data_IF_134839055818
#
_entry.id   IF_134839055818
#
_cell.length_a   1.000
_cell.length_b   1.000
_cell.length_c   1.000
_cell.angle_alpha   90.00
_cell.angle_beta   90.00
_cell.angle_gamma   90.00
#
_symmetry.space_group_name_H-M   'P 1'
#
loop_
_entity.id
_entity.type
_entity.pdbx_description
1 polymer ?
#
# COMPACT_ATOMS: atom_id res chain seq x y z
N UNK A 1 12.58 22.59 2.68
CA UNK A 1 13.74 21.50 1.93
C UNK A 1 14.29 21.26 2.38
N UNK A 2 15.00 19.91 1.91
CA UNK A 2 15.79 18.91 2.84
C UNK A 2 17.44 19.73 2.94
N UNK A 3 17.92 20.07 3.83
CA UNK A 3 19.69 20.68 4.13
C UNK A 3 20.52 19.60 3.56
N UNK A 4 20.31 18.31 3.96
CA UNK A 4 21.68 17.36 3.99
C UNK A 4 21.33 16.99 1.83
N UNK A 5 22.21 17.36 1.49
CA UNK A 5 22.33 16.85 0.13
C UNK A 5 21.54 15.40 -0.09
N UNK A 6 21.79 14.40 0.63
CA UNK A 6 21.58 12.74 0.05
C UNK A 6 20.00 12.97 0.62
N UNK A 7 19.32 13.83 1.14
CA UNK A 7 17.73 14.23 1.31
C UNK A 7 17.34 14.35 -0.15
N UNK A 8 18.07 15.45 -0.33
CA UNK A 8 17.37 16.15 -1.28
C UNK A 8 17.33 15.11 -2.87
N UNK A 9 17.69 13.91 -3.18
CA UNK A 9 17.62 13.05 -3.70
C UNK A 9 16.18 12.62 -3.73
N UNK A 10 15.14 12.65 -3.19
CA UNK A 10 13.77 12.32 -2.47
C UNK A 10 13.38 12.97 -3.45
N UNK A 11 14.02 14.65 -3.47
CA UNK A 11 13.05 15.68 -4.00
C UNK A 11 12.98 15.48 -5.35
N UNK A 12 14.00 14.78 -6.02
CA UNK A 12 14.31 14.49 -7.73
C UNK A 12 13.74 12.81 -8.29
N UNK A 13 12.76 12.56 -6.93
CA UNK A 13 12.66 10.65 -7.35
C UNK A 13 11.62 10.44 -8.30
N UNK A 14 10.69 11.60 -8.58
CA UNK A 14 9.60 11.38 -9.86
C UNK A 14 10.38 12.60 -11.20
N UNK A 15 9.95 11.82 -11.99
CA UNK A 15 10.70 12.67 -13.24
C UNK A 15 10.00 13.72 -13.33
N UNK A 16 10.27 15.40 -13.49
CA UNK A 16 9.77 16.43 -14.23
C UNK A 16 8.99 16.82 -12.53
N UNK A 17 8.49 16.03 -11.63
CA UNK A 17 8.00 16.75 -9.98
C UNK A 17 8.96 16.38 -9.11
N UNK A 18 8.57 17.29 -8.49
CA UNK A 18 8.93 17.67 -7.03
C UNK A 18 8.21 17.86 -6.02
N UNK A 19 8.88 17.77 -4.76
CA UNK A 19 7.79 17.87 -3.33
C UNK A 19 7.30 19.16 -3.65
N UNK A 20 5.92 19.17 -3.38
CA UNK A 20 5.16 20.12 -3.24
C UNK A 20 5.09 20.99 -1.58
N UNK A 21 4.82 21.98 -1.71
CA UNK A 21 4.70 22.58 -0.04
C UNK A 21 3.29 21.97 0.96
N UNK A 22 2.72 21.28 0.00
CA UNK A 22 1.52 20.41 1.27
C UNK A 22 1.91 19.28 1.55
N UNK A 23 2.99 18.04 0.67
CA UNK A 23 3.43 17.70 1.16
C UNK A 23 4.29 17.92 2.70
N UNK A 24 5.05 18.91 2.36
CA UNK A 24 5.75 19.25 3.64
C UNK A 24 5.06 19.74 4.76
N UNK A 25 3.79 20.75 4.64
CA UNK A 25 3.00 20.78 5.53
C UNK A 25 2.51 20.18 6.30
N UNK A 26 1.82 18.78 5.48
CA UNK A 26 1.49 17.30 6.01
C UNK A 26 2.58 16.45 7.20
N UNK A 27 3.75 16.87 6.28
CA UNK A 27 4.42 15.62 7.02
C UNK A 27 4.77 16.87 8.61
N UNK A 28 5.23 18.06 8.64
CA UNK A 28 5.35 18.57 10.07
C UNK A 28 3.83 18.93 10.92
N UNK A 29 3.11 18.74 10.58
CA UNK A 29 1.93 18.57 11.53
C UNK A 29 2.07 17.37 12.50
N UNK A 30 3.23 16.95 12.78
CA UNK A 30 3.67 15.85 14.19
C UNK A 30 4.80 17.14 14.85
N UNK A 31 5.02 18.29 14.63
CA UNK A 31 6.03 18.78 15.72
C UNK A 31 7.33 18.37 15.51
N UNK A 32 7.85 16.98 15.19
CA UNK A 32 9.10 16.58 14.83
C UNK A 32 9.56 16.78 13.34
N UNK A 33 11.23 17.16 13.82
CA UNK A 33 11.68 17.19 12.43
C UNK A 33 12.09 16.10 11.64
N UNK A 34 11.18 16.22 10.38
CA UNK A 34 11.21 14.63 9.44
C UNK A 34 12.69 14.03 9.12
N UNK A 35 13.54 14.81 8.47
CA UNK A 35 14.82 15.30 8.47
C UNK A 35 15.57 14.37 10.02
N UNK A 36 15.44 14.57 10.76
CA UNK A 36 16.17 13.49 11.88
C UNK A 36 14.97 12.53 12.34
N UNK A 37 14.16 12.19 12.10
CA UNK A 37 13.23 11.19 11.59
C UNK A 37 13.60 10.22 10.39
N UNK A 38 13.99 10.47 9.20
CA UNK A 38 14.69 9.90 8.57
C UNK A 38 16.32 9.89 8.73
N UNK A 39 16.48 9.79 9.24
CA UNK A 39 18.03 9.79 9.63
C UNK A 39 18.23 8.46 10.96
N UNK A 40 17.45 8.56 11.90
CA UNK A 40 17.08 7.85 13.45
C UNK A 40 16.36 6.39 12.57
N UNK A 41 15.60 6.75 11.81
CA UNK A 41 14.73 5.31 11.14
C UNK A 41 16.08 4.48 10.28
N UNK A 42 16.77 5.47 9.49
CA UNK A 42 17.95 4.86 8.57
C UNK A 42 18.82 3.81 9.65
N UNK A 43 19.27 4.75 10.50
CA UNK A 43 20.11 4.01 11.88
C UNK A 43 19.58 2.76 12.06
N UNK A 44 18.33 2.51 13.03
CA UNK A 44 17.45 1.51 13.45
C UNK A 44 17.24 0.77 12.71
N UNK A 45 17.06 0.94 11.32
CA UNK A 45 16.26 -0.39 9.98
C UNK A 45 17.74 -1.36 9.99
N UNK A 46 18.56 -1.49 10.22
CA UNK A 46 19.64 -2.76 10.28
C UNK A 46 19.68 -3.47 11.50
N UNK A 47 18.95 -2.46 12.67
CA UNK A 47 18.82 -3.19 13.53
C UNK A 47 17.65 -4.08 14.26
N UNK A 48 16.59 -3.88 12.80
CA UNK A 48 14.98 -4.63 13.34
C UNK A 48 15.18 -6.29 13.03
N UNK A 49 14.22 -6.57 13.95
CA UNK A 49 14.38 -8.37 13.87
C UNK A 49 13.38 -8.71 12.77
N UNK A 50 12.08 -7.76 12.77
CA UNK A 50 10.91 -7.82 12.11
C UNK A 50 11.02 -7.49 10.81
N UNK A 51 10.68 -7.83 9.44
CA UNK A 51 10.61 -7.60 8.06
C UNK A 51 9.38 -6.88 7.84
N UNK A 52 9.04 -5.67 7.69
CA UNK A 52 7.56 -5.30 7.33
C UNK A 52 8.17 -4.47 5.89
N UNK A 53 6.54 -4.91 5.06
CA UNK A 53 6.60 -3.95 3.71
C UNK A 53 5.34 -2.94 3.91
N UNK A 54 5.95 -2.15 2.80
CA UNK A 54 5.21 -1.17 2.73
C UNK A 54 4.65 -0.62 1.35
N UNK A 55 3.60 -0.73 1.11
CA UNK A 55 3.07 -0.67 -0.26
C UNK A 55 1.68 0.74 -0.61
N UNK A 56 2.84 1.45 -1.15
CA UNK A 56 2.16 2.53 -1.52
C UNK A 56 1.07 2.47 -3.21
N UNK A 57 -0.15 2.28 -3.07
CA UNK A 57 -0.30 2.30 -4.43
C UNK A 57 -1.17 3.72 -4.63
N UNK A 58 -1.08 4.24 -5.99
CA UNK A 58 -1.56 5.11 -7.08
C UNK A 58 -3.39 4.85 -7.08
N UNK A 59 -3.46 6.20 -7.12
CA UNK A 59 -4.96 5.63 -7.20
C UNK A 59 -6.12 4.74 -7.89
N UNK A 60 -6.91 4.37 -7.56
CA UNK A 60 -7.45 2.88 -8.28
C UNK A 60 -8.86 3.56 -8.74
N UNK A 61 -8.37 3.54 -10.49
CA UNK A 61 -9.09 3.58 -11.73
C UNK A 61 -10.30 2.46 -11.78
N UNK A 62 -11.25 2.97 -11.49
CA UNK A 62 -12.81 2.58 -12.09
C UNK A 62 -12.35 2.06 -13.20
N UNK A 63 -11.56 1.81 -14.12
CA UNK A 63 -11.22 1.01 -15.47
C UNK A 63 -10.37 0.14 -15.64
N UNK A 64 -9.45 0.58 -14.78
CA UNK A 64 -8.12 0.04 -14.76
C UNK A 64 -8.03 -1.72 -13.70
N UNK A 65 -7.00 -2.02 -14.43
CA UNK A 65 -6.77 -3.49 -13.29
C UNK A 65 -6.06 -3.30 -12.03
N UNK A 66 -5.36 -2.34 -12.06
CA UNK A 66 -4.75 -1.90 -11.01
C UNK A 66 -5.71 -1.94 -9.45
N UNK A 67 -6.93 -2.23 -9.41
CA UNK A 67 -7.83 -2.76 -8.38
C UNK A 67 -7.23 -3.98 -7.61
N UNK A 68 -6.69 -5.02 -8.55
CA UNK A 68 -5.62 -6.15 -7.87
C UNK A 68 -5.13 -5.50 -6.84
N UNK A 69 -4.57 -4.80 -6.76
CA UNK A 69 -3.23 -4.93 -5.76
C UNK A 69 -3.60 -3.91 -4.32
N UNK A 70 -4.80 -3.51 -4.70
CA UNK A 70 -5.69 -3.47 -3.01
C UNK A 70 -5.93 -4.02 -1.85
N UNK A 71 -5.82 -6.07 -3.14
CA UNK A 71 -5.72 -7.08 -2.09
C UNK A 71 -4.39 -7.32 -1.33
N UNK A 72 -3.48 -7.19 -1.92
CA UNK A 72 -1.75 -7.72 -1.75
C UNK A 72 -1.76 -7.50 -0.63
N UNK A 73 -2.29 -6.28 0.50
CA UNK A 73 -1.90 -6.75 2.07
C UNK A 73 -2.32 -7.78 2.52
N UNK A 74 -3.94 -7.74 2.42
CA UNK A 74 -4.63 -9.03 2.81
C UNK A 74 -3.94 -10.08 2.57
N UNK A 75 -3.45 -10.74 1.53
CA UNK A 75 -3.04 -11.64 1.27
C UNK A 75 -1.41 -11.76 1.58
N UNK A 76 -0.83 -10.84 1.76
CA UNK A 76 0.20 -10.52 2.42
C UNK A 76 0.34 -11.12 3.77
N UNK A 77 -0.91 -10.54 4.72
CA UNK A 77 -1.48 -10.46 5.97
C UNK A 77 -1.50 -12.45 6.30
N UNK A 78 -2.07 -12.92 5.18
CA UNK A 78 -2.99 -14.22 5.20
C UNK A 78 -1.75 -15.27 5.25
N UNK A 79 -0.36 -14.65 4.85
CA UNK A 79 0.75 -15.40 5.07
C UNK A 79 1.61 -15.11 6.09
N UNK A 80 1.13 -14.28 7.15
CA UNK A 80 1.73 -13.92 8.11
C UNK A 80 3.19 -12.74 7.73
N UNK A 81 2.75 -11.79 6.94
CA UNK A 81 3.83 -10.91 6.69
C UNK A 81 3.12 -9.17 7.08
N UNK A 82 4.35 -8.73 7.97
CA UNK A 82 3.40 -7.70 8.41
C UNK A 82 3.33 -6.21 6.95
N UNK A 83 2.26 -5.82 6.88
CA UNK A 83 2.23 -4.76 6.14
C UNK A 83 1.65 -3.56 6.10
N UNK A 84 2.20 -2.70 5.41
CA UNK A 84 1.20 -1.29 5.36
C UNK A 84 0.68 -1.27 3.74
N UNK A 85 -0.39 -0.93 3.92
CA UNK A 85 -0.72 -0.35 2.52
C UNK A 85 -1.34 0.95 2.71
N UNK A 86 -1.05 1.82 1.70
CA UNK A 86 -1.44 3.68 1.35
C UNK A 86 -2.00 3.44 0.19
N UNK A 87 -3.41 4.27 -0.13
CA UNK A 87 -4.17 4.09 -0.94
C UNK A 87 -4.37 5.49 -0.92
N UNK A 88 -4.49 6.46 -1.83
CA UNK A 88 -5.65 7.99 -1.69
C UNK A 88 -7.27 7.74 -1.30
N UNK A 89 -7.36 7.94 -0.44
CA UNK A 89 -9.18 8.05 -0.01
C UNK A 89 -10.15 8.38 -1.20
N UNK A 90 -10.01 8.24 -2.19
CA UNK A 90 -11.03 8.36 -3.65
C UNK A 90 -11.54 7.81 -3.74
N UNK A 91 -13.12 7.68 -4.47
CA UNK A 91 -14.32 6.97 -5.09
C UNK A 91 -14.42 5.22 -4.81
N UNK A 92 -13.25 5.02 -5.65
CA UNK A 92 -12.81 3.85 -6.00
C UNK A 92 -12.29 2.61 -4.06
N UNK A 93 -11.52 3.23 -3.96
CA UNK A 93 -11.10 2.47 -2.77
C UNK A 93 -12.09 2.88 -1.16
N UNK A 94 -12.58 4.09 -1.56
CA UNK A 94 -13.80 4.28 -0.06
C UNK A 94 -14.82 3.37 -0.97
N UNK A 95 -15.13 2.98 -1.84
CA UNK A 95 -16.48 2.28 -2.20
C UNK A 95 -15.77 0.73 -1.71
N UNK A 96 -15.00 -0.19 -1.91
CA UNK A 96 -14.44 -1.02 -0.67
C UNK A 96 -14.36 -0.98 0.16
N UNK A 97 -13.40 -0.04 1.02
CA UNK A 97 -13.40 -0.21 1.94
C UNK A 97 -14.99 0.07 3.44
N UNK A 98 -15.45 1.08 2.32
CA UNK A 98 -17.08 1.86 3.62
C UNK A 98 -17.60 0.29 3.62
N UNK A 99 -17.31 -0.91 2.83
CA UNK A 99 -18.20 -2.00 2.86
C UNK A 99 -18.41 -2.96 4.50
N UNK A 100 -16.52 -2.75 4.69
CA UNK A 100 -16.25 -2.84 5.88
C UNK A 100 -16.13 -2.35 7.65
N UNK A 101 -15.95 -1.30 7.13
CA UNK A 101 -16.06 -0.05 8.40
C UNK A 101 -16.87 1.07 8.02
N UNK A 102 -16.70 2.37 8.64
CA UNK A 102 -16.52 3.70 8.29
C UNK A 102 -15.71 4.37 7.98
N UNK A 103 -15.14 4.62 6.64
CA UNK A 103 -13.91 4.46 5.98
C UNK A 103 -14.14 6.13 5.87
N UNK A 104 -14.81 6.66 5.72
CA UNK A 104 -15.16 8.27 5.22
C UNK A 104 -14.54 9.17 6.42
N UNK A 105 -15.03 8.40 7.10
CA UNK A 105 -14.31 9.07 8.64
C UNK A 105 -12.53 9.22 9.00
N UNK A 106 -11.97 9.41 7.88
CA UNK A 106 -10.64 9.48 8.16
C UNK A 106 -9.83 9.69 9.32
N UNK A 107 -10.00 8.96 10.64
CA UNK A 107 -9.43 9.20 11.86
C UNK A 107 -7.95 8.64 12.04
N UNK A 108 -7.35 9.22 12.83
CA UNK A 108 -5.69 8.63 13.22
C UNK A 108 -5.72 7.45 13.33
N UNK A 109 -5.79 6.04 12.64
CA UNK A 109 -5.77 4.77 13.14
C UNK A 109 -4.48 4.61 13.64
N UNK A 110 -3.70 4.07 15.10
CA UNK A 110 -2.82 3.46 15.56
C UNK A 110 -2.10 2.06 14.70
N UNK A 111 -1.58 2.49 13.24
CA UNK A 111 -0.91 1.52 12.69
C UNK A 111 -0.34 0.46 13.12
N UNK A 112 0.63 0.70 14.45
CA UNK A 112 1.39 -0.19 14.73
C UNK A 112 0.33 -0.93 15.53
N UNK A 113 -0.43 -0.73 16.50
CA UNK A 113 -1.47 -1.74 16.75
C UNK A 113 -2.31 -2.50 15.98
N UNK A 114 -3.02 -1.80 14.71
CA UNK A 114 -3.33 -2.69 13.67
C UNK A 114 -2.44 -3.73 13.07
N UNK A 115 -1.22 -3.85 13.05
CA UNK A 115 -0.31 -4.74 12.60
C UNK A 115 0.26 -5.78 13.22
N UNK A 116 0.74 -5.25 14.42
CA UNK A 116 0.59 -5.90 15.71
C UNK A 116 -0.43 -7.13 15.85
N UNK A 117 -1.48 -6.50 15.49
CA UNK A 117 -2.51 -7.54 16.01
C UNK A 117 -3.15 -8.38 14.66
N UNK A 118 -2.71 -7.94 13.35
CA UNK A 118 -3.74 -8.22 12.43
C UNK A 118 -2.42 -8.84 11.67
N UNK A 119 -1.54 -8.02 11.27
CA UNK A 119 -0.10 -8.37 10.49
C UNK A 119 -0.43 -7.05 8.96
N UNK A 120 -1.32 -6.47 8.92
CA UNK A 120 -2.27 -5.29 8.30
C UNK A 120 -2.15 -3.79 8.89
N UNK A 121 -1.91 -2.62 7.83
CA UNK A 121 -2.52 -1.74 8.57
C UNK A 121 -2.82 -0.86 6.86
N UNK A 122 -3.86 0.02 7.39
CA UNK A 122 -3.97 0.86 6.18
C UNK A 122 -4.39 2.30 6.07
N UNK A 123 -3.83 2.55 5.42
CA UNK A 123 -3.98 4.10 5.28
C UNK A 123 -4.46 5.13 4.33
N UNK A 124 -5.94 5.30 4.56
CA UNK A 124 -6.57 6.70 3.38
C UNK A 124 -5.54 7.65 3.57
N UNK A 125 -4.88 7.83 2.58
CA UNK A 125 -4.78 9.32 2.56
C UNK A 125 -5.63 10.53 1.89
N UNK A 126 -5.46 11.72 1.88
CA UNK A 126 -6.30 12.88 2.20
C UNK A 126 -6.74 12.73 0.41
N UNK A 127 -7.83 13.15 0.06
CA UNK A 127 -8.17 12.33 -1.57
C UNK A 127 -7.68 13.89 -2.45
N UNK A 128 -7.51 15.36 -1.98
CA UNK A 128 -6.91 16.27 -2.17
C UNK A 128 -5.67 16.31 -2.80
N UNK A 129 -4.62 15.43 -2.59
CA UNK A 129 -3.37 15.21 -2.84
C UNK A 129 -3.55 14.85 -4.57
N UNK A 130 -2.19 15.49 -5.08
CA UNK A 130 -2.33 15.32 -6.70
C UNK A 130 -1.68 13.40 -6.41
N UNK A 131 -0.79 13.01 -7.57
CA UNK A 131 -0.34 11.87 -7.69
C UNK A 131 0.81 11.51 -7.36
N UNK A 132 1.58 12.62 -7.67
CA UNK A 132 3.06 12.98 -7.05
C UNK A 132 2.88 13.31 -5.71
N UNK A 133 2.31 13.70 -5.21
CA UNK A 133 2.14 14.58 -3.46
C UNK A 133 1.77 13.40 -2.94
N UNK A 134 0.82 12.75 -3.41
CA UNK A 134 0.65 11.20 -2.83
C UNK A 134 1.61 10.20 -2.59
N UNK A 135 2.27 10.18 -3.60
CA UNK A 135 3.72 9.24 -3.57
C UNK A 135 4.63 10.05 -3.15
N UNK A 136 5.14 11.18 -3.14
CA UNK A 136 5.81 11.62 -1.62
C UNK A 136 6.14 11.90 -0.53
N UNK A 137 4.48 11.69 -0.13
CA UNK A 137 4.26 11.50 1.33
C UNK A 137 4.25 10.28 1.65
N UNK A 138 3.93 9.09 0.94
CA UNK A 138 3.84 7.88 1.08
C UNK A 138 5.67 7.61 1.24
N UNK A 139 6.20 7.49 0.35
CA UNK A 139 7.60 7.36 0.43
C UNK A 139 7.80 7.76 1.83
N UNK A 140 7.76 9.36 1.86
CA UNK A 140 9.06 9.89 2.82
C UNK A 140 8.07 9.33 4.25
N UNK A 141 6.67 8.70 4.49
CA UNK A 141 6.29 8.12 5.62
C UNK A 141 6.79 6.82 5.65
N UNK A 142 7.21 6.08 4.78
CA UNK A 142 7.65 4.48 4.86
C UNK A 142 8.86 5.11 5.00
N UNK A 143 10.21 5.84 4.80
CA UNK A 143 11.21 5.91 5.20
C UNK A 143 11.46 5.96 6.48
N UNK A 144 11.08 7.19 7.10
CA UNK A 144 10.46 7.28 8.22
C UNK A 144 10.35 5.42 9.08
N UNK A 145 9.85 4.68 8.84
CA UNK A 145 9.65 4.25 9.58
C UNK A 145 11.05 3.06 9.93
N UNK A 146 11.50 2.89 10.61
CA UNK A 146 12.76 1.83 11.05
C UNK A 146 12.46 0.29 10.38
N UNK A 147 11.50 -0.10 10.69
CA UNK A 147 10.88 -1.45 10.80
C UNK A 147 10.22 -1.82 8.89
N UNK A 148 10.15 -0.92 8.53
CA UNK A 148 10.13 -1.09 6.53
C UNK A 148 11.53 -0.95 6.16
N UNK A 149 11.47 -2.42 5.46
CA UNK A 149 12.66 -2.95 4.97
C UNK A 149 12.81 -3.09 3.40
N UNK A 150 11.35 -2.54 2.76
CA UNK A 150 10.88 -3.36 1.33
C UNK A 150 9.57 -2.50 1.39
N UNK A 151 9.49 -1.25 0.38
CA UNK A 151 8.71 -0.16 -0.28
C UNK A 151 8.61 -0.67 -1.65
N UNK A 152 6.61 -1.06 -1.85
CA UNK A 152 6.83 -0.90 -3.59
C UNK A 152 6.05 0.20 -3.95
N UNK A 153 5.85 0.24 -5.16
CA UNK A 153 5.58 1.61 -5.00
C UNK A 153 4.41 1.20 -6.99
N UNK A 154 3.10 1.21 -6.58
CA UNK A 154 2.38 1.10 -7.56
C UNK A 154 1.64 1.80 -8.32
N UNK A 155 2.70 2.39 -9.31
CA UNK A 155 2.37 3.84 -9.91
C UNK A 155 2.49 3.81 -11.60
N UNK A 156 1.79 4.51 -12.39
CA UNK A 156 1.93 4.92 -13.75
C UNK A 156 3.12 6.36 -13.62
N UNK A 157 3.78 6.71 -12.45
CA UNK A 157 4.50 7.91 -12.53
C UNK A 157 6.01 7.71 -13.05
N UNK A 158 6.83 8.22 -13.99
CA UNK A 158 7.95 8.11 -13.81
C UNK A 158 8.91 7.83 -12.79
N UNK A 159 9.20 7.04 -12.81
CA UNK A 159 10.33 7.13 -11.40
C UNK A 159 11.59 6.80 -12.15
N UNK A 160 12.49 8.21 -11.69
CA UNK A 160 14.33 7.90 -11.70
C UNK A 160 14.95 6.68 -11.49
N UNK A 161 15.50 6.44 -12.36
CA UNK A 161 15.83 4.44 -11.96
C UNK A 161 17.20 5.28 -10.83
N UNK A 162 18.13 6.12 -11.01
CA UNK A 162 19.08 6.77 -10.44
C UNK A 162 19.17 7.09 -9.18
N UNK A 163 17.96 7.87 -9.16
CA UNK A 163 17.37 8.18 -7.67
C UNK A 163 17.15 7.28 -6.90
N UNK A 164 15.93 6.28 -7.19
CA UNK A 164 15.92 5.25 -6.72
C UNK A 164 16.52 4.13 -5.92
N UNK A 165 18.11 4.25 -6.79
CA UNK A 165 19.45 3.44 -6.07
C UNK A 165 19.97 4.11 -5.26
N UNK A 166 19.87 5.16 -5.39
CA UNK A 166 20.15 6.08 -4.32
C UNK A 166 19.57 6.43 -2.93
N UNK A 167 18.30 6.17 -3.11
CA UNK A 167 17.92 6.47 -2.35
C UNK A 167 18.03 4.53 -1.15
N UNK A 168 17.68 3.86 -1.85
CA UNK A 168 17.35 2.33 -1.42
C UNK A 168 19.07 2.04 -0.75
N UNK A 169 20.11 2.33 -1.40
CA UNK A 169 21.64 2.64 -0.45
C UNK A 169 21.71 3.33 0.56
N UNK A 170 21.02 4.27 -0.08
CA UNK A 170 21.50 5.41 1.68
C UNK A 170 20.62 5.00 2.96
N UNK A 171 19.25 4.91 2.60
CA UNK A 171 18.01 4.41 3.19
C UNK A 171 18.55 2.95 4.36
N UNK A 172 19.38 2.06 3.23
CA UNK A 172 19.13 0.40 3.77
C UNK A 172 17.97 -0.12 3.23
N UNK A 173 17.04 0.04 2.24
CA UNK A 173 15.91 -0.20 2.10
C UNK A 173 15.63 -0.94 0.59
N UNK A 174 15.05 -1.56 0.26
CA UNK A 174 14.46 -1.94 -0.89
C UNK A 174 13.32 -1.25 -1.32
N UNK A 175 13.31 -0.99 -2.81
CA UNK A 175 11.73 -0.21 -3.50
C UNK A 175 11.85 -0.71 -5.08
N UNK A 176 11.20 -1.34 -5.04
CA UNK A 176 10.32 -2.05 -6.26
C UNK A 176 9.19 -1.17 -6.52
N UNK A 177 9.42 -1.04 -7.96
CA UNK A 177 8.29 -0.23 -8.88
C UNK A 177 7.82 -0.97 -9.37
N UNK A 178 6.02 -1.21 -9.41
CA UNK A 178 5.24 -1.68 -10.46
C UNK A 178 4.38 -0.62 -11.41
N UNK A 179 4.94 -0.27 -12.18
CA UNK A 179 4.49 0.42 -13.13
C UNK A 179 3.10 0.03 -13.78
N UNK A 180 1.71 1.09 -13.57
CA UNK A 180 0.36 1.27 -13.93
C UNK A 180 0.18 2.21 -15.53
N UNK A 181 1.53 2.31 -15.87
CA UNK A 181 1.08 3.21 -17.22
C UNK A 181 -0.22 2.17 -17.97
N UNK A 182 0.89 1.60 -18.96
CA UNK A 182 0.50 0.24 -19.58
C UNK A 182 -0.78 -0.47 -19.29
N UNK A 183 -1.47 -0.36 -17.88
CA UNK A 183 -2.94 -1.19 -17.68
C UNK A 183 -3.79 -0.99 -18.48
N UNK A 184 -3.86 -1.66 -19.72
CA UNK A 184 -5.13 -1.95 -20.31
C UNK A 184 -6.16 -2.59 -19.69
N UNK A 185 -7.72 -1.66 -20.21
CA UNK A 185 -8.73 -1.87 -19.69
C UNK A 185 -9.44 -2.97 -19.46
N UNK A 186 -10.26 -3.74 -18.40
CA UNK A 186 -11.03 -4.94 -18.55
C UNK A 186 -11.59 -4.81 -17.26
N UNK A 187 -12.29 -4.08 -16.28
CA UNK A 187 -12.61 -3.91 -14.86
C UNK A 187 -13.35 -2.42 -15.10
N UNK A 188 -14.81 -2.82 -14.83
CA UNK A 188 -15.71 -1.54 -14.66
C UNK A 188 -16.22 -1.82 -12.96
N UNK A 189 -15.75 -1.06 -12.22
CA UNK A 189 -15.90 -1.27 -10.78
C UNK A 189 -17.00 -1.12 -10.13
N UNK A 190 -18.08 -0.53 -10.83
CA UNK A 190 -19.66 -0.20 -10.86
C UNK A 190 -20.42 -1.48 -11.15
N UNK A 191 -19.97 -2.32 -12.09
CA UNK A 191 -20.34 -3.78 -12.04
C UNK A 191 -20.25 -4.61 -11.58
N UNK A 192 -18.32 -4.27 -10.72
CA UNK A 192 -17.93 -5.41 -10.22
C UNK A 192 -18.71 -5.88 -8.69
N UNK A 193 -19.56 -7.32 -8.50
CA UNK A 193 -19.61 -7.33 -6.85
C UNK A 193 -18.83 -8.10 -6.03
N UNK A 194 -18.58 -7.44 -4.36
CA UNK A 194 -17.43 -7.90 -3.67
C UNK A 194 -17.49 -9.32 -3.53
N UNK A 195 -18.94 -9.45 -3.22
CA UNK A 195 -19.52 -10.99 -2.61
C UNK A 195 -19.25 -11.80 -3.96
N UNK A 196 -19.59 -11.52 -4.93
CA UNK A 196 -18.95 -12.36 -6.11
C UNK A 196 -17.28 -12.79 -6.21
N UNK A 197 -17.03 -11.79 -6.36
CA UNK A 197 -15.45 -11.74 -5.98
C UNK A 197 -14.50 -12.54 -5.14
N UNK A 198 -15.40 -12.32 -3.68
CA UNK A 198 -14.57 -12.30 -2.53
C UNK A 198 -15.07 -14.26 -2.03
N UNK A 199 -16.04 -14.48 -2.47
CA UNK A 199 -16.70 -15.90 -2.12
C UNK A 199 -17.08 -17.15 -3.01
N UNK A 200 -17.07 -18.48 -2.67
CA UNK A 200 -16.61 -19.82 -2.83
C UNK A 200 -17.23 -20.11 -4.38
N UNK A 201 -18.72 -19.54 -3.99
CA UNK A 201 -19.38 -20.15 -5.32
C UNK A 201 -19.69 -18.82 -6.63
N UNK A 202 -18.56 -18.97 -7.75
CA UNK A 202 -18.48 -17.67 -8.82
C UNK A 202 -19.12 -18.41 -9.98
N UNK A 203 -19.51 -17.08 -10.76
CA UNK A 203 -19.61 -17.90 -12.28
C UNK A 203 -18.33 -17.42 -12.89
N UNK A 204 -18.37 -17.84 -14.62
CA UNK A 204 -17.16 -18.54 -15.15
C UNK A 204 -16.47 -16.80 -14.92
N UNK A 205 -16.85 -15.42 -15.28
CA UNK A 205 -16.47 -13.80 -15.22
C UNK A 205 -15.36 -13.90 -14.08
N UNK A 206 -16.00 -14.70 -12.76
CA UNK A 206 -15.27 -13.96 -11.92
C UNK A 206 -14.36 -15.15 -11.36
N UNK A 207 -14.42 -16.12 -11.83
CA UNK A 207 -13.12 -17.05 -11.79
C UNK A 207 -12.01 -16.84 -12.41
N UNK A 208 -12.62 -16.62 -13.88
CA UNK A 208 -11.17 -15.34 -14.55
C UNK A 208 -10.25 -14.06 -14.47
N UNK A 209 -11.46 -13.33 -13.44
CA UNK A 209 -11.10 -12.04 -13.00
C UNK A 209 -10.19 -12.76 -11.62
N UNK A 210 -10.48 -13.88 -11.10
CA UNK A 210 -10.09 -13.79 -10.06
C UNK A 210 -8.56 -14.59 -10.07
N UNK A 211 -8.28 -15.60 -10.81
CA UNK A 211 -7.14 -15.34 -11.62
C UNK A 211 -6.05 -14.65 -12.46
N UNK A 212 -6.82 -13.50 -13.26
CA UNK A 212 -6.14 -12.10 -13.66
C UNK A 212 -5.62 -11.59 -12.25
N UNK A 213 -6.43 -11.51 -10.88
CA UNK A 213 -6.16 -10.65 -10.04
C UNK A 213 -4.68 -11.72 -9.27
N UNK A 214 -5.09 -12.96 -9.05
CA UNK A 214 -3.44 -13.84 -8.48
C UNK A 214 -2.50 -13.41 -9.49
N UNK A 215 -2.66 -13.48 -11.16
CA UNK A 215 -1.16 -12.96 -11.30
C UNK A 215 -0.52 -12.16 -11.49
N UNK A 216 -1.50 -10.94 -10.88
CA UNK A 216 -0.92 -9.35 -10.76
C UNK A 216 -0.35 -9.13 -9.41
N UNK A 217 -1.16 -9.98 -8.77
CA UNK A 217 -0.29 -10.37 -7.07
C UNK A 217 0.90 -10.98 -6.79
N UNK A 218 1.26 -11.89 -7.70
CA UNK A 218 1.94 -12.86 -8.18
C UNK A 218 3.47 -11.92 -7.73
N UNK A 219 3.67 -10.81 -8.68
CA UNK A 219 4.41 -9.90 -8.31
C UNK A 219 5.40 -9.11 -7.32
N UNK A 220 4.21 -8.95 -6.58
CA UNK A 220 4.37 -8.73 -4.74
C UNK A 220 4.68 -10.05 -4.18
N UNK A 221 4.34 -11.12 -4.06
CA UNK A 221 4.57 -11.94 -3.44
C UNK A 221 6.28 -12.25 -3.75
N UNK A 222 6.35 -12.34 -5.31
CA UNK A 222 7.88 -12.64 -5.70
C UNK A 222 8.95 -12.17 -4.72
N UNK A 223 8.69 -10.64 -4.68
CA UNK A 223 9.53 -10.30 -4.20
C UNK A 223 10.34 -10.93 -2.76
N UNK A 224 9.58 -11.11 -2.19
CA UNK A 224 9.84 -11.94 -0.29
C UNK A 224 10.60 -13.46 -1.13
N UNK A 225 10.85 -13.28 -1.92
CA UNK A 225 11.86 -14.79 -2.54
C UNK A 225 10.97 -16.16 -1.43
N UNK A 226 9.85 -16.43 -1.36
CA UNK A 226 9.35 -17.51 -0.76
C UNK A 226 8.39 -18.74 -1.76
N UNK A 227 8.06 -17.94 -2.93
CA UNK A 227 7.46 -18.89 -3.65
C UNK A 227 7.95 -19.01 -5.32
N UNK A 228 7.61 -20.22 -5.69
CA UNK A 228 8.05 -20.32 -7.31
C UNK A 228 6.72 -19.23 -7.55
N UNK A 229 6.97 -18.80 -9.03
CA UNK A 229 5.81 -17.88 -10.02
C UNK A 229 4.40 -18.54 -10.10
N UNK A 230 4.13 -20.17 -10.48
CA UNK A 230 3.24 -20.82 -10.58
C UNK A 230 2.61 -21.03 -8.73
N UNK A 231 3.75 -21.73 -7.99
CA UNK A 231 3.11 -21.69 -6.44
C UNK A 231 2.04 -20.35 -5.85
N UNK A 232 2.90 -18.91 -6.31
CA UNK A 232 2.41 -18.33 -5.58
C UNK A 232 1.00 -17.21 -6.56
N UNK A 233 1.17 -17.30 -7.78
CA UNK A 233 -0.55 -17.57 -8.51
C UNK A 233 -1.27 -18.45 -8.29
N UNK A 234 -1.60 -19.73 -7.80
CA UNK A 234 -2.11 -20.63 -7.14
C UNK A 234 -2.49 -20.15 -5.99
N UNK A 235 -1.78 -20.21 -5.17
CA UNK A 235 -1.94 -19.78 -3.66
C UNK A 235 -2.89 -18.71 -3.43
N UNK A 236 -2.89 -17.45 -4.12
CA UNK A 236 -3.54 -16.45 -4.27
C UNK A 236 -4.97 -16.75 -5.08
N UNK A 237 -4.67 -17.19 -5.85
CA UNK A 237 -6.13 -17.85 -6.42
C UNK A 237 -6.98 -18.71 -5.18
N UNK A 238 -6.77 -19.58 -4.98
CA UNK A 238 -6.85 -20.19 -3.52
C UNK A 238 -7.72 -19.25 -2.37
N UNK A 239 -6.79 -18.21 -2.09
CA UNK A 239 -7.15 -17.64 -0.92
C UNK A 239 -8.34 -16.55 -1.58
N UNK A 240 -8.53 -16.28 -3.07
CA UNK A 240 -10.02 -15.48 -3.44
C UNK A 240 -10.92 -16.67 -3.42
N UNK A 241 -10.44 -17.58 -3.72
CA UNK A 241 -11.73 -18.31 -3.33
C UNK A 241 -11.97 -19.50 -1.74
N UNK A 242 -11.43 -19.53 -1.50
CA UNK A 242 -11.70 -19.99 0.26
C UNK A 242 -11.92 -19.08 1.26
N UNK A 243 -12.59 -17.62 0.44
CA UNK A 243 -12.47 -16.57 1.31
C UNK A 243 -12.05 -15.95 2.49
N UNK A 244 -10.53 -16.31 2.30
CA UNK A 244 -9.64 -15.88 3.05
C UNK A 244 -8.88 -14.21 2.92
N UNK A 245 -9.32 -13.86 1.69
CA UNK A 245 -9.43 -12.22 1.20
C UNK A 245 -10.40 -12.12 2.12
N UNK A 246 -11.88 -12.30 2.11
CA UNK A 246 -13.13 -11.91 2.79
C UNK A 246 -12.62 -11.42 4.12
N UNK A 247 -12.31 -12.82 4.83
CA UNK A 247 -12.69 -13.06 6.71
C UNK A 247 -11.05 -12.09 6.98
N UNK A 248 -10.04 -11.94 6.40
CA UNK A 248 -9.19 -11.12 6.91
C UNK A 248 -9.78 -9.72 6.80
N UNK A 249 -10.33 -9.06 5.63
CA UNK A 249 -10.92 -7.67 4.96
C UNK A 249 -11.94 -7.38 6.41
N UNK A 250 -13.05 -8.25 6.67
CA UNK A 250 -13.61 -8.13 7.76
C UNK A 250 -13.28 -8.14 9.09
N UNK A 251 -12.21 -8.82 9.58
CA UNK A 251 -11.65 -8.70 10.59
C UNK A 251 -11.07 -7.76 10.94
N UNK A 252 -10.46 -6.89 9.91
CA UNK A 252 -9.44 -5.57 9.98
C UNK A 252 -10.57 -4.42 10.10
N UNK A 253 -11.90 -4.77 9.23
CA UNK A 253 -12.63 -3.81 9.02
C UNK A 253 -13.82 -3.93 10.67
N UNK A 254 -13.90 -4.65 11.34
CA UNK A 254 -14.43 -4.98 12.99
C UNK A 254 -13.38 -3.94 13.32
N UNK A 255 -12.34 -4.23 13.75
CA UNK A 255 -11.16 -4.07 14.52
C UNK A 255 -10.89 -2.27 14.31
N UNK A 256 -11.10 -1.88 12.86
CA UNK A 256 -10.80 -0.39 12.78
C UNK A 256 -12.34 0.38 13.37
N UNK A 257 -13.13 -0.19 12.98
CA UNK A 257 -14.83 0.52 13.44
C UNK A 257 -14.77 0.36 14.99
N UNK A 258 -14.14 -0.45 15.49
CA UNK A 258 -14.27 -0.76 17.39
C UNK A 258 -12.90 0.96 17.58
N UNK A 259 -12.23 1.05 16.58
CA UNK A 259 -11.07 2.19 17.01
C UNK A 259 -11.95 3.31 16.68
N UNK A 260 -12.69 3.41 15.89
CA UNK A 260 -13.44 4.61 15.44
C UNK A 260 -14.40 5.27 16.44
N UNK A 261 -15.29 3.83 16.90
CA UNK A 261 -16.02 4.31 18.04
C UNK A 261 -15.41 4.52 19.66
N UNK A 262 -14.36 3.46 19.60
CA UNK A 262 -13.57 4.38 21.13
C UNK A 262 -12.97 5.74 20.91
N UNK A 263 -12.64 6.47 20.11
CA UNK A 263 -12.07 7.74 19.69
C UNK A 263 -13.37 8.80 19.69
N UNK A 264 -14.48 8.30 19.41
CA UNK A 264 -16.11 9.02 19.61
C UNK A 264 -16.13 9.07 21.55
N UNK A 265 -15.26 8.96 22.53
CA UNK A 265 -15.60 9.71 23.75
C UNK A 265 -14.30 9.91 24.09
#
# INVERSE_FOLDING_TARGET
MFVSDQLKNIDEFIDGQAISPKVIEQLNQNDINIEDQLLAAKALRPLQKTHQLYIAQADINAKKNNLAYLFAPFILANLNQQVIYSTPARTSALAIFKQYYNAEKLVKIDLNQAIDSLNVGVELLDSDLNEADFFYLSLIKALCLAHVQTIILITPLSIKLTKLKQIEEFFAVKIHVIDTSANTEAIDLEKLSMAKLLFKNKAKEYVDLCAHFAELNTEILKLNHFYQPHLATQLIEDMFYSEHIYEKMSVYGEYIQTQIQNQKI
#
